data_IF_956473949944
#
_entry.id   IF_956473949944
#
_cell.length_a   1.000
_cell.length_b   1.000
_cell.length_c   1.000
_cell.angle_alpha   90.00
_cell.angle_beta   90.00
_cell.angle_gamma   90.00
#
_symmetry.space_group_name_H-M   'P 1'
#
loop_
_entity.id
_entity.type
_entity.pdbx_description
1 polymer ?
#
# COMPACT_ATOMS: atom_id res chain seq x y z
N UNK A 1 3.78 -8.43 -13.33
CA UNK A 1 4.19 -7.16 -14.14
C UNK A 1 5.72 -7.76 -14.89
N UNK A 2 5.91 -9.19 -13.52
CA UNK A 2 7.67 -9.69 -14.36
C UNK A 2 7.63 -10.67 -15.63
N UNK A 3 6.52 -11.39 -15.42
CA UNK A 3 5.94 -12.22 -16.56
C UNK A 3 5.79 -11.70 -18.09
N UNK A 4 5.30 -9.93 -17.75
CA UNK A 4 5.13 -9.69 -18.80
C UNK A 4 6.50 -8.63 -19.21
N UNK A 5 7.75 -8.84 -18.94
CA UNK A 5 8.67 -7.83 -19.04
C UNK A 5 8.76 -6.89 -18.52
N UNK A 6 7.86 -6.27 -17.41
CA UNK A 6 7.81 -4.87 -16.95
C UNK A 6 8.53 -4.78 -15.72
N UNK A 7 9.81 -4.97 -16.09
CA UNK A 7 11.16 -5.34 -14.42
C UNK A 7 11.10 -4.48 -13.86
N UNK A 8 10.80 -2.81 -14.07
CA UNK A 8 11.34 -1.81 -13.53
C UNK A 8 9.66 -1.86 -12.56
N UNK A 9 8.16 -2.03 -12.90
CA UNK A 9 7.19 -2.11 -12.37
C UNK A 9 7.16 -3.06 -11.35
N UNK A 10 7.71 -4.17 -11.75
CA UNK A 10 7.90 -5.47 -10.78
C UNK A 10 8.85 -5.10 -9.41
N UNK A 11 10.13 -4.63 -9.94
CA UNK A 11 10.96 -4.14 -9.14
C UNK A 11 10.30 -3.43 -8.00
N UNK A 12 9.86 -2.65 -8.54
CA UNK A 12 9.01 -1.22 -7.47
C UNK A 12 7.74 -2.08 -6.55
N UNK A 13 6.85 -2.44 -6.92
CA UNK A 13 5.60 -2.98 -6.46
C UNK A 13 6.06 -4.52 -5.59
N UNK A 14 7.05 -5.21 -6.06
CA UNK A 14 8.14 -6.30 -4.97
C UNK A 14 8.47 -5.54 -3.68
N UNK A 15 9.26 -4.52 -3.81
CA UNK A 15 9.65 -3.81 -2.95
C UNK A 15 8.70 -3.32 -2.06
N UNK A 16 7.60 -2.61 -2.33
CA UNK A 16 6.08 -2.43 -1.76
C UNK A 16 5.73 -3.50 -1.36
N UNK A 17 5.61 -4.67 -1.58
CA UNK A 17 5.00 -5.76 -1.14
C UNK A 17 6.48 -5.89 0.30
N UNK A 18 7.42 -6.01 0.42
CA UNK A 18 8.01 -6.39 1.52
C UNK A 18 8.36 -5.47 2.69
N UNK A 19 7.82 -3.97 2.02
CA UNK A 19 7.61 -3.04 2.78
C UNK A 19 6.17 -3.48 3.75
N UNK A 20 5.31 -4.12 3.37
CA UNK A 20 4.05 -4.27 4.19
C UNK A 20 3.59 -5.41 4.45
N UNK A 21 5.14 -6.25 4.36
CA UNK A 21 5.16 -7.50 5.41
C UNK A 21 5.85 -6.66 6.48
N UNK A 22 6.57 -5.92 6.53
CA UNK A 22 6.96 -5.26 7.66
C UNK A 22 5.79 -4.35 8.73
N UNK A 23 5.02 -3.48 7.76
CA UNK A 23 3.73 -2.97 8.19
C UNK A 23 3.12 -4.53 9.48
N UNK A 24 2.77 -5.59 8.44
CA UNK A 24 2.08 -6.21 9.20
C UNK A 24 2.25 -7.17 10.26
N UNK A 25 3.96 -7.09 10.12
CA UNK A 25 4.53 -7.65 11.56
C UNK A 25 4.63 -6.85 12.49
N UNK A 26 4.65 -5.85 12.09
CA UNK A 26 5.00 -4.97 13.43
C UNK A 26 3.09 -4.36 13.84
N UNK A 27 2.27 -4.43 13.44
CA UNK A 27 0.77 -4.75 13.49
C UNK A 27 0.66 -6.10 14.54
N UNK A 28 1.45 -7.09 14.22
CA UNK A 28 1.04 -8.37 14.50
C UNK A 28 1.62 -8.31 15.89
N UNK A 29 2.84 -8.00 16.38
CA UNK A 29 3.61 -8.43 17.75
C UNK A 29 2.85 -7.01 18.39
N UNK A 30 2.30 -5.52 18.29
CA UNK A 30 1.99 -4.70 18.99
C UNK A 30 0.67 -5.51 19.59
N UNK A 31 -0.17 -6.14 19.07
CA UNK A 31 -1.37 -7.00 19.33
C UNK A 31 -1.66 -7.94 20.41
N UNK A 32 0.16 -8.67 20.12
CA UNK A 32 0.16 -9.84 20.83
C UNK A 32 0.23 -9.28 22.18
N UNK A 33 1.50 -8.01 21.89
CA UNK A 33 2.10 -7.77 23.09
C UNK A 33 0.76 -7.05 24.30
N UNK A 34 -0.32 -6.77 23.84
CA UNK A 34 -1.84 -6.07 24.15
C UNK A 34 -2.56 -7.48 24.46
N UNK A 35 -1.93 -8.40 24.12
CA UNK A 35 -2.61 -10.02 24.52
C UNK A 35 -3.70 -10.46 23.88
N UNK A 36 -3.84 -9.15 22.56
CA UNK A 36 -4.77 -10.31 21.61
C UNK A 36 -4.84 -11.01 20.85
N UNK A 37 -5.46 -11.29 19.85
CA UNK A 37 -5.22 -12.33 18.84
C UNK A 37 -5.30 -11.61 17.55
N UNK A 38 -4.25 -11.69 16.55
CA UNK A 38 -4.11 -11.07 15.27
C UNK A 38 -5.17 -11.70 14.47
N UNK A 39 -6.10 -11.27 13.53
CA UNK A 39 -6.60 -12.39 12.77
C UNK A 39 -6.35 -11.59 11.03
N UNK A 40 -5.62 -12.51 10.68
CA UNK A 40 -5.19 -12.78 9.13
C UNK A 40 -6.24 -12.95 8.20
N UNK A 41 -7.10 -12.46 7.68
CA UNK A 41 -8.02 -12.77 7.10
C UNK A 41 -8.00 -11.55 5.67
N UNK A 42 -7.87 -12.29 4.45
CA UNK A 42 -7.50 -11.16 3.46
C UNK A 42 -8.83 -10.70 3.21
N UNK A 43 -9.19 -9.70 2.79
CA UNK A 43 -10.40 -8.98 2.43
C UNK A 43 -10.38 -9.14 0.61
N UNK A 44 -11.29 -9.06 0.05
CA UNK A 44 -11.36 -9.74 -1.57
C UNK A 44 -10.84 -9.26 -2.43
N UNK A 45 -9.80 -9.46 -3.34
CA UNK A 45 -9.09 -8.65 -4.15
C UNK A 45 -9.88 -8.27 -5.28
N UNK A 46 -9.25 -7.09 -5.55
CA UNK A 46 -9.11 -6.63 -6.97
C UNK A 46 -8.28 -6.60 -8.00
N UNK A 47 -8.54 -7.83 -9.12
CA UNK A 47 -7.11 -7.76 -9.24
C UNK A 47 -7.45 -7.08 -10.86
N UNK A 48 -6.96 -6.40 -11.19
CA UNK A 48 -6.17 -5.94 -12.43
C UNK A 48 -6.17 -6.87 -13.56
N UNK A 49 -6.43 -6.53 -14.87
CA UNK A 49 -6.11 -7.44 -15.88
C UNK A 49 -4.91 -6.57 -17.64
N UNK A 50 -5.14 -5.52 -16.68
CA UNK A 50 -3.97 -4.79 -17.65
C UNK A 50 -3.44 -3.64 -16.63
N UNK A 51 -2.41 -2.96 -17.16
CA UNK A 51 -1.17 -2.10 -15.98
C UNK A 51 -2.09 -0.87 -15.53
N UNK A 52 -2.94 -0.28 -15.99
CA UNK A 52 -3.62 0.70 -15.47
C UNK A 52 -4.63 0.49 -14.62
N UNK A 53 -5.42 -0.79 -15.18
CA UNK A 53 -6.50 -1.53 -14.04
C UNK A 53 -5.39 -2.10 -12.94
N UNK A 54 -4.64 -2.36 -12.92
CA UNK A 54 -3.75 -3.21 -11.62
C UNK A 54 -3.19 -1.91 -10.84
N UNK A 55 -2.61 -0.64 -11.56
CA UNK A 55 -2.32 0.49 -10.69
C UNK A 55 -3.51 1.31 -10.52
N UNK A 56 -4.76 1.15 -10.86
CA UNK A 56 -5.44 1.35 -10.40
C UNK A 56 -6.63 0.85 -9.44
N UNK A 57 -6.16 -0.22 -9.16
CA UNK A 57 -6.93 -1.01 -8.22
C UNK A 57 -5.87 -0.95 -6.85
N UNK A 58 -4.57 -1.10 -7.05
CA UNK A 58 -3.63 -0.37 -6.14
C UNK A 58 -3.89 0.70 -5.40
N UNK A 59 -4.59 1.82 -6.43
CA UNK A 59 -4.28 2.93 -5.25
C UNK A 59 -5.86 3.13 -4.51
N UNK A 60 -6.91 2.31 -5.39
CA UNK A 60 -7.78 2.29 -4.32
C UNK A 60 -7.63 1.44 -3.29
N UNK A 61 -6.76 0.25 -3.08
CA UNK A 61 -6.60 -0.19 -1.68
C UNK A 61 -6.04 0.68 -0.90
N UNK A 62 -4.84 1.37 -1.51
CA UNK A 62 -3.86 2.71 -0.62
C UNK A 62 -5.21 3.64 -0.16
N UNK A 63 -6.24 4.08 -0.73
CA UNK A 63 -7.30 4.97 -0.22
C UNK A 63 -8.06 4.61 1.15
N UNK A 64 -8.46 3.27 0.41
CA UNK A 64 -8.39 2.61 1.69
C UNK A 64 -7.67 1.87 3.17
N UNK A 65 -6.61 2.38 3.33
CA UNK A 65 -5.64 1.61 4.15
C UNK A 65 -5.67 3.10 4.60
N UNK A 66 -5.13 3.90 3.96
CA UNK A 66 -5.03 5.48 4.64
C UNK A 66 -6.53 5.98 5.52
N UNK A 67 -7.39 5.54 5.34
CA UNK A 67 -8.89 6.00 6.05
C UNK A 67 -8.69 4.79 7.29
N UNK A 68 -8.38 3.52 7.00
CA UNK A 68 -8.13 2.82 8.32
C UNK A 68 -7.68 3.07 9.02
N UNK A 69 -5.94 3.55 8.81
CA UNK A 69 -5.12 3.91 9.44
C UNK A 69 -5.02 5.57 10.54
N UNK A 70 -6.21 6.25 9.67
CA UNK A 70 -6.31 7.91 10.37
C UNK A 70 -7.56 7.07 11.13
N UNK A 71 -8.48 6.17 10.74
CA UNK A 71 -9.10 6.34 12.38
C UNK A 71 -8.86 5.20 13.17
N UNK A 72 -7.62 4.37 13.15
CA UNK A 72 -6.86 4.01 13.84
C UNK A 72 -6.19 4.80 15.06
N UNK A 73 -4.96 5.81 14.22
CA UNK A 73 -4.66 6.72 14.99
C UNK A 73 -5.96 7.28 15.87
N UNK A 74 -6.75 7.65 15.59
CA UNK A 74 -8.14 8.70 16.42
C UNK A 74 -8.38 7.58 17.70
N UNK A 75 -8.80 6.44 17.31
CA UNK A 75 -8.80 5.69 18.20
C UNK A 75 -7.73 5.61 19.67
N UNK A 76 -6.24 5.57 18.74
CA UNK A 76 -5.52 5.19 19.61
C UNK A 76 -5.37 6.21 20.62
N UNK A 77 -5.22 8.23 19.79
CA UNK A 77 -5.36 8.93 20.98
C UNK A 77 -6.21 9.38 21.42
N UNK A 78 -7.35 8.62 21.45
CA UNK A 78 -8.70 8.97 22.19
C UNK A 78 -8.54 8.07 23.91
N UNK A 79 -8.06 6.81 23.66
CA UNK A 79 -7.19 5.93 24.30
C UNK A 79 -5.85 6.01 24.91
N UNK A 80 -4.85 6.90 25.06
CA UNK A 80 -3.75 7.71 24.93
C UNK A 80 -2.78 6.64 24.39
N UNK A 81 -3.02 5.77 23.35
CA UNK A 81 -2.51 4.60 23.35
C UNK A 81 -1.05 5.02 22.22
N UNK A 82 -0.05 6.03 23.08
CA UNK A 82 0.94 6.85 22.33
C UNK A 82 1.68 6.16 21.04
N UNK A 83 1.69 4.45 21.61
CA UNK A 83 2.96 2.94 20.80
C UNK A 83 2.12 2.92 19.76
N UNK A 84 1.02 2.57 19.96
CA UNK A 84 0.14 2.10 18.96
C UNK A 84 -0.09 3.18 17.84
N UNK A 85 -0.33 4.11 18.03
CA UNK A 85 -0.63 5.76 17.51
C UNK A 85 0.88 6.07 16.68
N UNK A 86 1.94 5.69 17.27
CA UNK A 86 3.20 5.87 16.45
C UNK A 86 3.40 4.76 15.11
N UNK A 87 2.89 3.51 15.84
CA UNK A 87 3.28 2.48 14.75
C UNK A 87 2.04 2.76 13.28
N UNK A 88 0.89 3.05 13.68
CA UNK A 88 0.14 3.75 12.85
C UNK A 88 0.97 4.40 11.73
N UNK A 89 1.13 5.33 12.23
CA UNK A 89 1.51 6.79 11.61
C UNK A 89 3.01 6.81 10.80
N UNK A 90 3.65 5.83 10.95
CA UNK A 90 4.93 5.53 10.45
C UNK A 90 4.31 4.42 9.34
N UNK A 91 3.23 3.84 9.43
CA UNK A 91 2.81 3.22 7.82
C UNK A 91 1.58 4.10 7.22
N UNK A 92 1.02 4.83 8.24
CA UNK A 92 0.15 6.10 6.92
C UNK A 92 1.16 7.52 6.37
N UNK A 93 2.54 7.43 6.84
CA UNK A 93 3.11 8.11 6.26
C UNK A 93 4.05 7.64 4.77
N UNK A 94 4.39 5.94 4.96
CA UNK A 94 4.74 5.66 4.18
C UNK A 94 3.23 5.26 2.91
N UNK A 95 2.31 5.10 3.40
CA UNK A 95 0.89 4.72 2.05
C UNK A 95 0.74 6.22 1.65
N UNK A 96 0.86 7.63 2.17
CA UNK A 96 0.96 8.53 2.08
C UNK A 96 1.73 9.26 1.03
N UNK A 97 2.68 9.44 1.18
CA UNK A 97 4.00 10.17 0.86
C UNK A 97 4.64 9.36 0.14
N UNK A 98 4.56 7.90 -0.46
CA UNK A 98 5.52 6.94 -1.12
C UNK A 98 4.69 6.19 -2.21
N UNK A 99 3.54 5.44 -1.74
CA UNK A 99 2.75 4.07 -2.38
C UNK A 99 1.84 5.07 -3.05
N UNK A 100 1.09 5.97 -2.14
CA UNK A 100 -0.32 6.75 -3.56
C UNK A 100 0.11 7.28 -4.17
N UNK A 101 1.79 8.37 -3.79
CA UNK A 101 1.81 9.61 -4.46
C UNK A 101 2.68 8.95 -5.62
N UNK A 102 3.28 7.31 -5.59
CA UNK A 102 3.37 7.05 -6.88
C UNK A 102 2.90 6.78 -7.54
N UNK A 103 1.87 5.74 -7.17
CA UNK A 103 0.65 5.07 -8.35
C UNK A 103 0.48 6.38 -9.08
N UNK A 104 -0.24 7.54 -8.36
CA UNK A 104 -0.98 8.59 -8.83
C UNK A 104 -0.31 9.27 -9.67
N UNK A 105 1.14 9.46 -9.86
CA UNK A 105 2.19 9.90 -10.71
C UNK A 105 2.05 8.90 -12.04
N UNK A 106 2.29 7.12 -11.93
CA UNK A 106 2.22 6.48 -12.68
C UNK A 106 0.70 6.43 -13.85
N UNK A 107 -0.21 6.53 -13.04
CA UNK A 107 -1.72 6.80 -13.70
C UNK A 107 -1.43 8.06 -14.28
N UNK A 108 -0.90 9.39 -14.09
CA UNK A 108 -1.17 10.76 -14.66
C UNK A 108 0.11 10.48 -15.72
N UNK A 109 1.08 9.79 -15.72
CA UNK A 109 2.25 9.38 -17.10
C UNK A 109 1.07 8.91 -17.92
N UNK A 110 0.79 7.75 -17.77
CA UNK A 110 -0.45 6.78 -18.58
C UNK A 110 -1.21 7.76 -19.15
N UNK A 111 -1.77 8.86 -18.47
CA UNK A 111 -2.71 9.72 -19.21
C UNK A 111 -2.07 11.30 -20.26
N UNK A 112 -0.58 11.30 -19.59
CA UNK A 112 0.21 12.11 -20.48
C UNK A 112 1.24 11.77 -21.29
N UNK A 113 1.64 10.72 -21.69
CA UNK A 113 2.37 10.50 -22.61
C UNK A 113 1.57 8.98 -23.40
N UNK A 114 0.46 8.40 -23.03
CA UNK A 114 -0.03 6.91 -23.26
C UNK A 114 0.62 5.96 -23.05
N UNK A 115 -0.34 4.79 -22.85
CA UNK A 115 0.29 3.34 -22.54
C UNK A 115 0.83 2.74 -23.24
N UNK A 116 1.31 3.05 -24.47
CA UNK A 116 2.15 2.21 -25.46
C UNK A 116 3.79 3.23 -24.70
N UNK A 117 3.74 4.32 -24.85
CA UNK A 117 5.18 5.29 -24.24
C UNK A 117 5.69 5.00 -22.78
N UNK A 118 4.30 4.81 -21.97
CA UNK A 118 4.96 4.31 -20.78
C UNK A 118 5.02 2.88 -20.61
N UNK A 119 3.92 1.78 -21.00
CA UNK A 119 4.85 0.58 -21.14
C UNK A 119 6.34 0.21 -21.43
N UNK A 120 6.55 1.29 -22.75
CA UNK A 120 7.80 1.02 -23.14
C UNK A 120 8.92 1.43 -22.61
N UNK A 121 8.93 2.41 -21.47
CA UNK A 121 9.84 2.66 -20.52
C UNK A 121 9.90 1.93 -19.10
N UNK A 122 8.58 0.84 -18.98
CA UNK A 122 8.95 -0.17 -18.13
C UNK A 122 10.11 -1.31 -18.16
N UNK A 123 10.72 -1.42 -19.09
CA UNK A 123 10.83 -2.84 -19.49
C UNK A 123 12.48 -2.60 -18.36
#
# INVERSE_FOLDING_TARGET
YEDWGFTKLYERINHEMEEEAQHADALMRRILMLEGTPRMRPDDLDVGTTVPEMLAADLRLEYKVRAALCKGIELCELHKDYVSRDILRIQLADTEEDHTYWLEKQLGLIKSIGLQNYLQSQF
#
